data_IF_565473363885
#
_entry.id   IF_565473363885
#
_cell.length_a   1.000
_cell.length_b   1.000
_cell.length_c   1.000
_cell.angle_alpha   90.00
_cell.angle_beta   90.00
_cell.angle_gamma   90.00
#
_symmetry.space_group_name_H-M   'P 1'
#
loop_
_entity.id
_entity.type
_entity.pdbx_description
1 polymer ?
#
# COMPACT_ATOMS: atom_id res chain seq x y z
N UNK A 1 -1.18 -7.51 23.29
CA UNK A 1 -1.68 -6.51 24.51
C UNK A 1 -1.87 -5.22 24.16
N UNK A 2 -2.10 -5.02 22.77
CA UNK A 2 -2.69 -3.03 22.41
C UNK A 2 -3.84 -3.29 21.99
N UNK A 3 -4.46 -4.47 21.75
CA UNK A 3 -5.86 -4.32 21.26
C UNK A 3 -6.56 -3.77 22.12
N UNK A 4 -6.22 -4.48 23.69
CA UNK A 4 -6.59 -4.20 25.45
C UNK A 4 -7.00 -2.43 25.41
N UNK A 5 -5.96 -2.03 25.07
CA UNK A 5 -5.75 -0.63 25.30
C UNK A 5 -7.08 0.04 24.26
N UNK A 6 -7.94 -0.36 22.86
CA UNK A 6 -8.76 0.34 22.34
C UNK A 6 -9.95 -0.28 22.36
N UNK A 7 -9.82 -1.70 22.93
CA UNK A 7 -11.44 -2.21 22.80
C UNK A 7 -11.55 -3.69 24.12
N UNK A 8 -12.25 -3.17 25.21
CA UNK A 8 -12.41 -4.74 26.42
C UNK A 8 -13.44 -5.47 25.35
N UNK A 9 -13.79 -5.63 24.55
CA UNK A 9 -14.59 -6.56 23.80
C UNK A 9 -14.02 -7.84 23.28
N UNK A 10 -14.95 -8.76 23.76
CA UNK A 10 -14.04 -10.09 23.40
C UNK A 10 -14.41 -10.41 22.06
N UNK A 11 -15.13 -10.46 21.54
CA UNK A 11 -15.49 -10.72 20.11
C UNK A 11 -15.36 -9.75 19.27
N UNK A 12 -14.10 -8.88 19.37
CA UNK A 12 -13.24 -7.80 18.60
C UNK A 12 -12.35 -7.77 18.28
N UNK A 13 -11.75 -8.23 19.40
CA UNK A 13 -10.20 -8.60 20.13
C UNK A 13 -9.45 -9.55 18.55
N UNK A 14 -10.12 -10.96 18.45
CA UNK A 14 -9.92 -12.28 17.43
C UNK A 14 -9.56 -11.31 16.44
N UNK A 15 -10.79 -10.46 15.97
CA UNK A 15 -10.49 -9.70 14.46
C UNK A 15 -9.00 -8.82 14.32
N UNK A 16 -9.35 -8.05 15.12
CA UNK A 16 -8.41 -6.53 15.43
C UNK A 16 -6.84 -7.71 15.22
N UNK A 17 -6.45 -8.68 16.10
CA UNK A 17 -5.07 -9.23 15.92
C UNK A 17 -4.97 -9.99 14.65
N UNK A 18 -6.22 -10.25 13.84
CA UNK A 18 -5.73 -10.56 12.59
C UNK A 18 -5.69 -9.90 11.51
N UNK A 19 -6.28 -8.50 11.84
CA UNK A 19 -6.21 -6.71 11.02
C UNK A 19 -4.45 -6.21 10.90
N UNK A 20 -3.85 -6.79 12.42
CA UNK A 20 -2.83 -6.65 12.96
C UNK A 20 -1.55 -7.03 12.05
N UNK A 21 -1.50 -8.21 11.43
CA UNK A 21 -0.77 -9.04 10.67
C UNK A 21 -0.92 -8.35 9.56
N UNK A 22 -1.92 -8.07 8.70
CA UNK A 22 -1.85 -7.03 7.45
C UNK A 22 -1.80 -5.72 7.51
N UNK A 23 -1.56 -4.98 8.46
CA UNK A 23 -0.60 -3.88 9.13
C UNK A 23 0.58 -4.23 8.87
N UNK A 24 1.42 -5.04 9.55
CA UNK A 24 2.66 -5.35 9.66
C UNK A 24 3.20 -5.31 7.86
N UNK A 25 2.59 -6.19 6.95
CA UNK A 25 2.51 -6.40 5.89
C UNK A 25 2.48 -4.96 5.05
N UNK A 26 1.61 -4.42 5.20
CA UNK A 26 1.24 -2.93 4.96
C UNK A 26 2.76 -1.85 5.31
N UNK A 27 2.73 -1.57 6.22
CA UNK A 27 4.00 -0.85 6.92
C UNK A 27 5.79 -1.14 5.84
N UNK A 28 5.54 -2.14 5.57
CA UNK A 28 6.93 -2.37 4.92
C UNK A 28 6.40 -1.87 3.20
N UNK A 29 5.51 -2.48 2.50
CA UNK A 29 5.07 -1.63 1.57
C UNK A 29 5.30 -0.39 1.31
N UNK A 30 4.51 0.51 2.61
CA UNK A 30 4.65 1.44 2.96
C UNK A 30 5.96 2.59 2.81
N UNK A 31 6.69 2.11 3.65
CA UNK A 31 8.31 2.56 3.49
C UNK A 31 8.99 2.77 2.26
N UNK A 32 8.55 1.40 1.77
CA UNK A 32 9.25 1.43 0.61
C UNK A 32 8.85 2.25 -0.78
N UNK A 33 7.44 2.66 -0.78
CA UNK A 33 7.07 3.58 -1.68
C UNK A 33 7.38 5.23 -1.17
N UNK A 34 7.34 5.46 0.03
CA UNK A 34 7.91 6.54 0.44
C UNK A 34 9.10 6.89 0.18
N UNK A 35 10.17 6.03 0.13
CA UNK A 35 11.46 6.23 0.19
C UNK A 35 11.77 6.08 -1.33
N UNK A 36 10.99 5.56 -2.41
CA UNK A 36 10.87 5.04 -4.22
C UNK A 36 10.42 6.99 -4.29
N UNK A 37 9.45 7.70 -3.86
CA UNK A 37 8.89 9.17 -4.02
C UNK A 37 10.11 9.82 -3.23
N UNK A 38 10.30 9.77 -2.49
CA UNK A 38 11.62 10.56 -2.09
C UNK A 38 12.73 10.60 -2.40
N UNK A 39 13.02 9.93 -3.18
CA UNK A 39 14.40 9.85 -4.01
C UNK A 39 13.94 10.40 -5.37
N UNK A 40 12.61 9.88 -5.78
CA UNK A 40 12.32 10.65 -7.07
C UNK A 40 12.29 12.09 -7.03
N UNK A 41 11.58 12.49 -5.97
CA UNK A 41 11.24 14.25 -5.71
C UNK A 41 12.47 14.68 -5.36
N UNK A 42 13.89 14.25 -5.12
CA UNK A 42 14.85 14.64 -4.87
C UNK A 42 15.28 14.70 -6.59
N UNK A 43 15.14 14.29 -7.63
CA UNK A 43 15.66 14.80 -8.75
C UNK A 43 14.89 15.46 -9.80
N UNK A 44 13.80 16.33 -8.79
CA UNK A 44 13.45 17.09 -9.52
C UNK A 44 12.02 16.65 -10.37
N UNK A 45 11.86 15.14 -10.10
CA UNK A 45 10.62 14.62 -10.74
C UNK A 45 9.58 14.27 -10.18
N UNK A 46 8.59 15.29 -9.64
CA UNK A 46 7.66 15.08 -8.60
C UNK A 46 6.37 14.80 -8.92
N UNK A 47 5.95 15.00 -10.38
CA UNK A 47 4.70 14.47 -11.05
C UNK A 47 4.26 13.13 -11.38
N UNK A 48 5.69 12.22 -11.53
CA UNK A 48 5.41 10.97 -11.86
C UNK A 48 5.15 10.34 -10.43
N UNK A 49 5.47 10.64 -9.21
CA UNK A 49 4.88 9.83 -8.26
C UNK A 49 3.74 10.10 -7.48
N UNK A 50 3.25 11.12 -7.61
CA UNK A 50 1.83 11.47 -7.35
C UNK A 50 1.11 10.78 -8.48
N UNK A 51 1.07 10.92 -9.55
CA UNK A 51 0.00 10.10 -10.54
C UNK A 51 -0.07 8.78 -10.55
N UNK A 52 0.87 8.01 -10.44
CA UNK A 52 1.29 6.78 -9.70
C UNK A 52 0.83 6.31 -8.69
N UNK A 53 0.67 7.17 -7.59
CA UNK A 53 0.12 6.92 -6.40
C UNK A 53 -1.38 6.63 -6.38
N UNK A 54 -1.80 8.38 -7.00
CA UNK A 54 -3.36 8.19 -7.30
C UNK A 54 -4.02 7.66 -8.34
N UNK A 55 -3.12 6.92 -9.13
CA UNK A 55 -3.86 5.88 -9.75
C UNK A 55 -3.99 4.30 -9.32
N UNK A 56 -2.85 3.72 -8.93
CA UNK A 56 -2.79 2.70 -8.19
C UNK A 56 -3.67 2.71 -6.86
N UNK A 57 -4.03 3.73 -5.72
CA UNK A 57 -5.17 4.14 -5.04
C UNK A 57 -6.62 3.89 -5.86
N UNK A 58 -6.68 4.55 -6.41
CA UNK A 58 -7.72 4.56 -7.35
C UNK A 58 -8.77 3.63 -7.93
N UNK A 59 -7.90 3.56 -9.12
CA UNK A 59 -7.93 2.62 -9.71
C UNK A 59 -7.96 1.37 -9.52
N UNK A 60 -6.87 0.60 -8.15
CA UNK A 60 -6.18 -0.52 -8.07
C UNK A 60 -6.77 -1.28 -6.87
N UNK A 61 -6.32 -0.22 -5.67
CA UNK A 61 -6.69 -0.43 -4.36
C UNK A 61 -8.25 -0.40 -4.16
N UNK A 62 -9.32 0.59 -4.79
CA UNK A 62 -10.62 1.28 -4.68
C UNK A 62 -11.65 0.19 -4.82
N UNK A 63 -11.27 -0.73 -6.79
CA UNK A 63 -11.84 -1.53 -6.77
C UNK A 63 -11.76 -2.84 -6.60
N UNK A 64 -10.65 -3.20 -6.59
CA UNK A 64 -10.17 -4.57 -5.61
C UNK A 64 -10.74 -4.58 -3.86
N UNK A 65 -10.81 -3.74 -3.75
CA UNK A 65 -10.98 -3.29 -1.75
C UNK A 65 -12.54 -3.52 -1.81
N UNK A 66 -13.37 -3.34 -2.41
CA UNK A 66 -14.92 -3.00 -2.81
C UNK A 66 -15.39 -4.60 -3.33
N UNK A 67 -14.86 -5.26 -4.28
CA UNK A 67 -14.97 -6.64 -5.03
C UNK A 67 -14.65 -7.55 -4.44
N UNK A 68 -13.19 -7.72 -2.95
CA UNK A 68 -13.45 -8.54 -1.99
C UNK A 68 -14.33 -8.11 -0.58
N UNK A 69 -14.73 -6.66 -0.67
CA UNK A 69 -15.31 -6.68 0.38
C UNK A 69 -16.70 -7.19 0.62
N UNK A 70 -17.41 -6.90 -0.99
CA UNK A 70 -18.52 -7.74 -1.25
C UNK A 70 -18.71 -9.05 -1.71
N UNK A 71 -17.82 -10.05 -2.55
CA UNK A 71 -17.57 -11.24 -3.03
C UNK A 71 -16.61 -12.08 -2.19
N UNK A 72 -16.42 -11.83 -0.69
CA UNK A 72 -15.70 -12.55 -0.15
C UNK A 72 -16.08 -12.42 1.37
N UNK A 73 -16.45 -13.57 2.29
CA UNK A 73 -16.63 -13.36 3.61
C UNK A 73 -15.58 -13.05 4.49
N UNK A 74 -14.31 -12.22 4.19
CA UNK A 74 -13.44 -11.80 4.68
C UNK A 74 -13.96 -10.19 5.12
N UNK A 75 -14.91 -9.46 4.45
CA UNK A 75 -15.58 -8.43 5.07
C UNK A 75 -14.62 -7.61 4.98
N UNK A 76 -14.40 -6.67 6.04
CA UNK A 76 -13.08 -5.78 6.77
C UNK A 76 -11.65 -6.29 6.13
N UNK A 77 -10.87 -7.35 6.47
CA UNK A 77 -10.02 -7.76 5.85
C UNK A 77 -9.55 -8.57 4.79
N UNK A 78 -10.81 -8.35 3.60
CA UNK A 78 -11.32 -7.87 2.08
C UNK A 78 -10.42 -6.63 1.50
N UNK A 79 -10.97 -5.74 2.10
CA UNK A 79 -10.37 -4.64 1.95
C UNK A 79 -9.05 -4.54 2.48
N UNK A 80 -8.37 -4.70 3.69
CA UNK A 80 -6.90 -4.26 4.35
C UNK A 80 -6.12 -5.52 3.03
N UNK A 81 -6.21 -6.30 2.37
CA UNK A 81 -5.96 -7.04 1.87
C UNK A 81 -5.52 -6.39 0.21
N UNK A 82 -7.13 -5.80 -0.18
CA UNK A 82 -6.89 -4.79 -1.68
C UNK A 82 -6.05 -3.67 -1.41
N UNK A 83 -5.94 -3.17 -0.46
CA UNK A 83 -5.05 -1.80 -0.20
C UNK A 83 -3.60 -2.24 -0.09
N UNK A 84 -3.26 -3.25 0.41
CA UNK A 84 -2.08 -4.02 0.14
C UNK A 84 -1.28 -4.12 -1.11
N UNK A 85 -2.51 -5.20 -1.45
CA UNK A 85 -1.96 -5.26 -3.32
C UNK A 85 -1.73 -3.94 -3.89
N UNK A 86 -3.01 -3.00 -4.23
CA UNK A 86 -2.59 -1.88 -4.77
C UNK A 86 -1.44 -0.86 -4.15
N UNK A 87 -0.99 -1.04 -3.30
CA UNK A 87 -0.04 -0.80 -2.89
C UNK A 87 1.46 -0.99 -3.25
N UNK A 88 1.66 -2.52 -3.24
CA UNK A 88 2.57 -3.24 -3.63
C UNK A 88 2.86 -2.75 -4.99
N UNK A 89 1.82 -2.97 -5.75
CA UNK A 89 1.63 -2.49 -7.31
C UNK A 89 2.44 -1.55 -7.60
N UNK A 90 1.69 -0.40 -6.87
CA UNK A 90 2.22 1.68 -6.62
C UNK A 90 4.16 1.12 -6.30
N UNK A 91 4.08 0.27 -5.53
CA UNK A 91 5.66 0.92 -5.30
C UNK A 91 6.53 0.04 -6.52
N UNK A 92 5.94 -0.83 -7.09
CA UNK A 92 6.82 -1.65 -7.70
C UNK A 92 6.75 -1.25 -9.37
N UNK A 93 5.89 -0.12 -9.77
CA UNK A 93 5.30 0.75 -10.83
C UNK A 93 6.58 1.97 -10.19
N UNK A 94 6.53 2.70 -9.22
CA UNK A 94 7.43 3.72 -8.46
C UNK A 94 8.84 3.09 -8.69
N UNK A 95 9.01 2.01 -8.41
CA UNK A 95 10.81 1.38 -8.40
C UNK A 95 11.14 1.49 -9.74
N UNK A 96 10.29 0.47 -10.55
CA UNK A 96 10.70 0.31 -12.09
C UNK A 96 11.01 1.69 -12.63
N UNK A 97 10.25 2.63 -12.41
CA UNK A 97 10.24 4.05 -12.90
C UNK A 97 11.65 5.15 -12.47
N UNK A 98 11.92 4.42 -11.36
CA UNK A 98 13.17 4.83 -10.56
C UNK A 98 14.38 4.61 -10.81
N UNK A 99 14.61 3.06 -11.52
CA UNK A 99 15.48 2.32 -11.87
C UNK A 99 15.56 3.00 -13.63
N UNK A 100 14.57 3.06 -14.07
CA UNK A 100 14.56 3.50 -15.85
C UNK A 100 15.01 4.74 -15.85
N UNK A 101 15.29 5.85 -15.00
CA UNK A 101 15.58 7.16 -14.60
C UNK A 101 17.24 7.05 -14.01
N UNK A 102 17.37 6.44 -13.40
CA UNK A 102 18.79 5.97 -13.12
C UNK A 102 19.78 5.75 -13.96
N UNK A 103 18.71 4.31 -15.01
CA UNK A 103 19.79 4.03 -16.04
C UNK A 103 19.89 5.00 -17.49
N UNK A 104 18.89 5.65 -17.27
CA UNK A 104 19.37 7.09 -18.37
C UNK A 104 20.48 8.00 -18.32
N UNK A 105 20.61 7.57 -16.78
CA UNK A 105 21.50 9.00 -16.46
C UNK A 105 22.82 8.27 -16.37
N UNK A 106 23.18 7.14 -16.22
CA UNK A 106 24.24 6.39 -15.98
C UNK A 106 24.76 6.31 -17.61
N UNK A 107 23.74 6.47 -18.56
CA UNK A 107 24.33 6.40 -20.32
C UNK A 107 24.53 7.83 -20.81
N UNK A 108 24.84 9.02 -20.20
CA UNK A 108 24.96 10.43 -20.67
C UNK A 108 26.40 10.54 -20.06
#
# INVERSE_FOLDING_TARGET
>A
QIVSVYTQDIDVVPVAMYLLWFAMGYQLMDALQVSAAGCLRGMQDTQAPMWITLMAYWVIAFPIGLYLARYTHWGVAGVWLGLIIGLSIACVLLLSRLYLNTKRLSKT
#
